data_IF_660159425149
#
_entry.id   IF_660159425149
#
_cell.length_a   1.000
_cell.length_b   1.000
_cell.length_c   1.000
_cell.angle_alpha   90.00
_cell.angle_beta   90.00
_cell.angle_gamma   90.00
#
_symmetry.space_group_name_H-M   'P 1'
#
loop_
_entity.id
_entity.type
_entity.pdbx_description
1 polymer ?
#
# COMPACT_ATOMS: atom_id res chain seq x y z
N UNK A 1 5.23 11.41 12.70
CA UNK A 1 4.71 12.76 13.30
C UNK A 1 3.95 13.91 12.38
N UNK A 2 5.09 14.35 11.52
CA UNK A 2 5.17 15.30 10.78
C UNK A 2 4.64 14.82 9.33
N UNK A 3 4.03 13.62 8.75
CA UNK A 3 2.89 13.78 8.05
C UNK A 3 1.37 13.91 8.71
N UNK A 4 1.79 13.60 9.89
CA UNK A 4 0.16 13.26 10.06
C UNK A 4 -0.69 14.59 10.55
N UNK A 5 0.65 15.50 11.28
CA UNK A 5 0.40 16.84 11.04
C UNK A 5 -0.21 17.77 10.11
N UNK A 6 0.87 17.38 9.31
CA UNK A 6 0.01 18.26 7.58
C UNK A 6 -0.35 17.59 6.76
N UNK A 7 -0.94 16.26 7.32
CA UNK A 7 -1.90 15.67 6.46
C UNK A 7 -1.28 15.30 4.96
N UNK A 8 0.07 14.89 4.92
CA UNK A 8 0.60 14.85 3.76
C UNK A 8 0.84 13.27 3.88
N UNK A 9 0.78 12.61 2.58
CA UNK A 9 0.96 11.51 2.49
C UNK A 9 2.96 11.14 2.32
N UNK A 10 3.36 10.58 3.29
CA UNK A 10 4.83 9.76 3.49
C UNK A 10 5.17 9.20 2.19
N UNK A 11 6.25 9.36 1.39
CA UNK A 11 6.71 8.07 0.35
C UNK A 11 8.32 7.77 0.59
N UNK A 12 8.03 6.50 0.86
CA UNK A 12 9.21 5.68 1.26
C UNK A 12 9.99 5.16 0.03
N UNK A 13 11.09 5.17 -0.35
CA UNK A 13 11.63 5.48 -1.47
C UNK A 13 13.12 4.05 -0.72
N UNK A 14 13.36 2.95 -1.53
CA UNK A 14 14.71 1.79 -1.09
C UNK A 14 14.44 0.85 -2.00
N UNK A 15 15.46 0.09 -1.81
CA UNK A 15 15.58 -1.20 -2.99
C UNK A 15 14.59 -2.74 -2.44
N UNK A 16 13.99 -2.96 -3.74
CA UNK A 16 13.10 -4.04 -3.35
C UNK A 16 13.73 -4.90 -1.92
N UNK A 17 12.80 -5.73 -1.40
CA UNK A 17 13.11 -6.50 0.32
C UNK A 17 13.63 -5.34 1.37
N UNK A 18 14.40 -4.29 0.91
CA UNK A 18 14.74 -3.15 2.58
C UNK A 18 13.64 -3.10 3.33
N UNK A 19 12.54 -3.85 3.41
CA UNK A 19 11.54 -3.49 4.63
C UNK A 19 10.32 -2.63 4.38
N UNK A 20 10.26 -1.91 3.39
CA UNK A 20 9.40 -0.55 3.15
C UNK A 20 7.67 -1.20 3.83
N UNK A 21 7.61 -1.93 3.14
CA UNK A 21 5.91 -2.07 3.62
C UNK A 21 6.10 -2.93 5.39
N UNK A 22 6.85 -3.49 5.87
CA UNK A 22 7.11 -4.07 7.07
C UNK A 22 7.55 -2.40 7.91
N UNK A 23 8.14 -1.80 7.82
CA UNK A 23 8.18 -0.15 8.14
C UNK A 23 6.78 0.04 8.35
N UNK A 24 5.79 0.15 7.20
CA UNK A 24 4.38 0.91 7.27
C UNK A 24 3.90 0.13 8.41
N UNK A 25 3.81 -1.54 8.17
CA UNK A 25 2.96 -2.05 9.65
C UNK A 25 3.84 -1.49 10.96
N UNK A 26 4.89 -1.31 11.19
CA UNK A 26 5.57 -1.18 12.51
C UNK A 26 4.83 0.29 12.68
N UNK A 27 4.70 1.10 11.95
CA UNK A 27 4.15 2.50 12.31
C UNK A 27 2.62 2.17 12.74
N UNK A 28 2.40 1.90 11.75
CA UNK A 28 0.65 1.36 11.74
C UNK A 28 0.71 0.83 13.92
N UNK A 29 1.48 -0.41 14.27
CA UNK A 29 1.39 -0.69 15.38
C UNK A 29 1.85 0.23 16.76
N UNK A 30 2.92 0.97 16.02
CA UNK A 30 3.46 2.26 17.55
C UNK A 30 1.98 3.12 17.30
N UNK A 31 1.44 3.73 16.13
CA UNK A 31 0.48 4.26 16.76
C UNK A 31 -0.84 3.13 16.94
N UNK A 32 -1.08 2.39 17.65
CA UNK A 32 -2.04 1.29 17.96
C UNK A 32 -3.25 1.72 17.19
N UNK A 33 -2.87 1.52 15.42
CA UNK A 33 -4.04 1.42 14.88
C UNK A 33 -3.69 -0.07 13.80
N UNK A 34 -3.32 -0.51 14.56
CA UNK A 34 -2.75 -2.32 13.53
C UNK A 34 -3.94 -2.89 12.88
N UNK A 35 -5.23 -2.96 13.44
CA UNK A 35 -6.46 -3.12 13.09
C UNK A 35 -7.36 -2.42 12.12
N UNK A 36 -6.93 -0.97 12.04
CA UNK A 36 -7.04 -0.13 10.70
C UNK A 36 -5.72 -0.26 9.95
N UNK A 37 -5.04 -0.73 9.71
CA UNK A 37 -3.94 -0.84 8.83
C UNK A 37 -4.70 -1.74 7.87
N UNK A 38 -4.39 -0.72 6.34
CA UNK A 38 -5.20 -1.07 5.03
C UNK A 38 -4.03 -0.99 4.06
N UNK A 39 -3.76 -2.67 3.38
CA UNK A 39 -2.66 -2.03 2.37
C UNK A 39 -3.12 -2.47 0.68
N UNK A 40 -2.43 -1.70 0.04
CA UNK A 40 -3.24 -1.62 -1.57
C UNK A 40 -1.94 -2.08 -2.13
N UNK A 41 -1.53 -3.33 -2.75
CA UNK A 41 -0.02 -3.27 -3.88
C UNK A 41 -0.74 -2.76 -5.36
N UNK A 42 0.07 -1.96 -5.80
CA UNK A 42 -0.13 -0.97 -7.24
C UNK A 42 0.43 -2.32 -8.20
N UNK A 43 -0.20 -2.57 -9.44
CA UNK A 43 -0.06 -3.40 -10.43
C UNK A 43 0.18 -2.46 -11.47
N UNK A 44 0.87 -2.87 -12.54
CA UNK A 44 1.08 -1.97 -13.98
C UNK A 44 -0.26 -1.86 -15.13
N UNK A 45 -1.50 -2.13 -14.25
CA UNK A 45 -2.85 -2.39 -14.83
C UNK A 45 -3.10 -1.70 -14.10
N UNK A 46 -2.72 -0.79 -12.17
CA UNK A 46 -4.02 -0.25 -11.55
C UNK A 46 -4.05 0.91 -12.22
N UNK A 47 -5.45 1.31 -12.02
CA UNK A 47 -6.04 2.61 -12.15
C UNK A 47 -6.08 3.55 -10.96
N UNK A 48 -5.66 4.61 -10.66
CA UNK A 48 -6.29 5.22 -9.35
C UNK A 48 -7.27 4.97 -8.94
N UNK A 49 -9.02 5.00 -9.86
CA UNK A 49 -9.91 4.50 -9.33
C UNK A 49 -10.31 3.26 -8.33
N UNK A 50 -9.33 2.46 -8.90
CA UNK A 50 -9.49 1.30 -8.61
C UNK A 50 -8.80 0.13 -7.25
N UNK A 51 -8.25 1.93 -6.46
CA UNK A 51 -8.26 2.11 -4.86
C UNK A 51 -9.91 2.18 -4.68
N UNK A 52 -10.60 3.22 -4.92
CA UNK A 52 -11.79 3.77 -4.37
C UNK A 52 -12.74 3.07 -4.23
N UNK A 53 -12.97 2.33 -5.78
CA UNK A 53 -14.49 1.61 -5.97
C UNK A 53 -14.72 0.53 -6.93
N UNK A 54 -15.11 -0.53 -7.11
CA UNK A 54 -15.37 -1.35 -8.41
C UNK A 54 -16.84 -1.26 -8.80
N UNK A 55 -17.35 -1.26 -9.96
CA UNK A 55 -18.44 -1.54 -10.72
C UNK A 55 -17.99 -2.95 -11.46
N UNK A 56 -19.09 -3.35 -10.42
CA UNK A 56 -19.63 -5.17 -11.18
C UNK A 56 -20.32 -5.29 -12.58
N UNK A 57 -19.86 -4.47 -13.40
CA UNK A 57 -20.92 -4.79 -15.11
C UNK A 57 -21.28 -6.10 -15.28
N UNK A 58 -20.49 -7.49 -15.26
CA UNK A 58 -20.58 -8.24 -15.64
C UNK A 58 -21.22 -8.96 -14.92
N UNK A 59 -21.32 -9.11 -13.61
CA UNK A 59 -22.72 -9.85 -12.74
C UNK A 59 -23.39 -8.65 -12.63
N UNK A 60 -24.30 -7.67 -13.22
CA UNK A 60 -24.69 -6.85 -13.37
C UNK A 60 -25.79 -7.13 -14.45
N UNK A 61 -25.25 -8.02 -16.13
CA UNK A 61 -24.87 -7.85 -17.11
C UNK A 61 -25.39 -9.76 -16.87
N UNK A 62 -25.53 -10.65 -16.41
CA UNK A 62 -25.70 -11.57 -15.98
C UNK A 62 -27.08 -12.05 -14.98
N UNK A 63 -27.28 -11.01 -13.72
CA UNK A 63 -28.50 -10.86 -13.43
C UNK A 63 -29.69 -10.04 -14.25
N UNK A 64 -29.43 -9.43 -15.08
CA UNK A 64 -30.41 -8.63 -15.98
C UNK A 64 -30.89 -9.89 -17.07
N UNK A 65 -30.30 -10.53 -17.29
CA UNK A 65 -31.02 -11.92 -18.17
C UNK A 65 -32.01 -12.60 -17.10
N UNK A 66 -32.27 -12.23 -15.96
CA UNK A 66 -33.25 -12.53 -15.28
C UNK A 66 -34.46 -11.54 -15.37
N UNK A 67 -35.59 -11.76 -15.79
CA UNK A 67 -36.75 -10.79 -15.53
C UNK A 67 -37.56 -10.68 -14.37
N UNK A 68 -36.95 -11.34 -13.50
CA UNK A 68 -37.38 -11.17 -12.24
C UNK A 68 -36.08 -10.68 -11.31
N UNK A 69 -34.97 -10.55 -11.62
CA UNK A 69 -34.15 -9.74 -11.22
C UNK A 69 -34.12 -8.34 -10.67
N UNK A 70 -34.96 -7.50 -10.30
CA UNK A 70 -35.53 -6.22 -10.34
C UNK A 70 -33.84 -5.78 -10.00
N UNK A 71 -32.88 -6.12 -8.95
CA UNK A 71 -31.99 -5.26 -8.77
C UNK A 71 -31.13 -5.02 -9.89
N UNK A 72 -31.34 -6.11 -10.70
CA UNK A 72 -30.30 -5.28 -11.85
C UNK A 72 -30.66 -4.05 -13.24
N UNK A 73 -32.26 -3.80 -12.83
CA UNK A 73 -32.84 -2.51 -13.52
C UNK A 73 -31.61 -0.91 -12.32
N UNK A 74 -31.03 -1.11 -11.20
CA UNK A 74 -30.24 -0.20 -10.70
C UNK A 74 -28.50 -0.45 -11.03
N UNK A 75 -27.98 0.31 -10.74
CA UNK A 75 -26.43 0.58 -10.60
C UNK A 75 -26.06 -0.05 -9.32
N UNK A 76 -26.61 0.48 -8.05
CA UNK A 76 -26.01 1.06 -7.03
C UNK A 76 -25.39 -0.29 -6.49
N UNK A 77 -26.43 -1.48 -6.36
CA UNK A 77 -25.69 -3.05 -6.17
C UNK A 77 -25.11 -3.41 -6.63
N UNK A 78 -24.36 -2.80 -7.77
CA UNK A 78 -23.13 -3.60 -8.40
C UNK A 78 -21.79 -2.66 -8.10
N UNK A 79 -22.14 -1.77 -7.31
CA UNK A 79 -21.02 -0.74 -6.78
C UNK A 79 -20.32 -1.47 -5.54
N UNK A 80 -19.00 -1.45 -5.28
CA UNK A 80 -18.91 -1.90 -4.16
C UNK A 80 -17.12 -0.66 -3.93
N UNK A 81 -17.20 -0.51 -2.92
CA UNK A 81 -16.19 0.57 -2.13
C UNK A 81 -14.45 -0.17 -2.25
N UNK A 82 -13.93 -0.04 -2.24
CA UNK A 82 -12.73 -0.76 -2.31
C UNK A 82 -11.75 -0.43 -1.01
N UNK A 83 -10.52 -0.67 -0.61
CA UNK A 83 -9.81 -0.55 0.73
C UNK A 83 -9.87 0.66 1.39
N UNK A 84 -9.39 2.02 0.12
CA UNK A 84 -9.21 3.05 -0.02
C UNK A 84 -10.18 3.99 0.53
N UNK A 85 -11.18 3.69 -0.80
CA UNK A 85 -12.54 4.00 -0.78
C UNK A 85 -13.39 3.88 0.50
N UNK A 86 -13.48 2.90 1.39
CA UNK A 86 -13.91 2.42 2.64
C UNK A 86 -13.24 3.28 3.39
N UNK A 87 -12.20 3.58 3.50
CA UNK A 87 -11.37 4.39 4.83
C UNK A 87 -11.44 5.97 4.51
N UNK A 88 -11.81 6.09 3.12
CA UNK A 88 -12.43 7.71 3.12
C UNK A 88 -13.80 7.83 3.41
N UNK A 89 -14.53 7.10 3.12
CA UNK A 89 -16.07 7.20 3.59
C UNK A 89 -16.13 6.89 5.16
N UNK A 90 -15.37 6.15 5.90
CA UNK A 90 -15.21 6.17 7.39
C UNK A 90 -14.64 7.20 8.61
N UNK A 91 -13.49 8.13 7.45
CA UNK A 91 -13.50 9.33 8.59
C UNK A 91 -12.83 8.75 9.42
N UNK A 92 -12.19 7.96 9.85
CA UNK A 92 -11.54 7.24 11.33
C UNK A 92 -10.12 7.22 11.40
N UNK A 93 -9.23 7.12 11.98
CA UNK A 93 -7.63 7.32 12.49
C UNK A 93 -7.71 6.05 11.76
N UNK A 94 -6.87 5.54 10.41
CA UNK A 94 -5.92 4.60 9.79
C UNK A 94 -5.00 4.76 9.31
N UNK A 95 -4.11 3.90 8.75
CA UNK A 95 -2.98 3.24 8.03
C UNK A 95 -3.21 3.34 7.05
N UNK A 96 -3.08 3.61 5.83
CA UNK A 96 -3.31 3.15 4.84
C UNK A 96 -2.03 3.17 3.41
N UNK A 97 -1.35 2.06 3.53
CA UNK A 97 0.26 1.55 2.74
C UNK A 97 -0.53 1.54 0.86
N UNK A 98 0.25 2.49 0.43
CA UNK A 98 0.03 1.54 -1.17
C UNK A 98 1.05 1.64 -1.30
N UNK A 99 1.69 0.40 -1.95
CA UNK A 99 2.77 -0.68 -1.64
C UNK A 99 2.99 -0.37 -3.41
N UNK A 100 4.06 0.03 -4.13
CA UNK A 100 4.84 0.04 -5.23
C UNK A 100 4.16 0.81 -6.27
N UNK A 101 4.01 1.68 -6.04
CA UNK A 101 3.54 3.07 -6.95
C UNK A 101 3.56 3.64 -8.03
N UNK A 102 5.30 2.82 -8.31
CA UNK A 102 6.54 3.16 -9.33
C UNK A 102 5.91 2.26 -10.30
N UNK A 103 4.89 0.55 -10.26
CA UNK A 103 4.62 -0.16 -10.90
C UNK A 103 3.71 0.38 -11.94
N UNK A 104 2.91 1.16 -11.42
CA UNK A 104 1.48 1.84 -12.31
C UNK A 104 2.36 2.65 -13.35
N UNK A 105 1.28 3.44 -14.80
CA UNK A 105 1.53 4.36 -15.62
C UNK A 105 1.72 5.29 -14.84
N UNK A 106 2.32 6.27 -15.43
CA UNK A 106 2.89 7.78 -15.38
C UNK A 106 1.85 8.72 -14.68
N UNK A 107 0.23 8.26 -15.24
CA UNK A 107 -0.62 9.55 -14.59
C UNK A 107 -1.25 8.90 -13.25
N UNK A 108 -0.87 7.40 -13.10
CA UNK A 108 -1.33 7.00 -11.61
C UNK A 108 -1.64 7.98 -10.58
N UNK A 109 0.29 8.28 -10.33
CA UNK A 109 0.15 8.63 -9.08
C UNK A 109 -0.28 10.32 -9.01
N UNK A 110 -0.77 10.95 -10.33
CA UNK A 110 -1.26 12.35 -10.56
C UNK A 110 -2.85 12.13 -10.44
N UNK A 111 -3.02 10.97 -10.44
CA UNK A 111 -4.83 10.78 -10.37
C UNK A 111 -4.78 10.77 -8.99
N UNK A 112 -4.39 9.75 -8.50
CA UNK A 112 -3.55 9.54 -6.98
C UNK A 112 -4.31 10.80 -5.71
N UNK A 113 -3.19 11.78 -6.43
CA UNK A 113 -2.51 12.90 -5.47
C UNK A 113 -4.09 13.70 -5.60
N UNK A 114 -4.98 14.13 -6.08
CA UNK A 114 -6.64 14.30 -6.27
C UNK A 114 -7.16 13.83 -5.58
N UNK A 115 -7.24 12.82 -5.27
CA UNK A 115 -7.88 12.11 -3.96
C UNK A 115 -7.45 12.29 -2.75
N UNK A 116 -5.98 12.02 -2.90
CA UNK A 116 -5.61 12.15 -1.03
C UNK A 116 -4.90 13.44 -0.98
N UNK A 117 -5.49 14.82 -1.80
CA UNK A 117 -5.26 16.05 -1.32
C UNK A 117 -6.76 16.31 -0.97
N UNK A 118 -8.01 15.85 -1.90
CA UNK A 118 -9.34 16.20 -1.03
C UNK A 118 -9.77 15.39 0.06
N UNK A 119 -9.44 14.00 0.18
CA UNK A 119 -10.17 12.75 0.76
C UNK A 119 -11.69 12.54 0.38
N UNK A 120 -12.18 12.85 -1.00
CA UNK A 120 -13.51 12.70 -1.32
C UNK A 120 -12.98 12.24 -3.09
N UNK A 121 -13.97 11.52 -3.27
CA UNK A 121 -14.28 11.23 -4.73
C UNK A 121 -15.30 10.92 -5.25
N UNK A 122 -15.56 11.26 -6.86
CA UNK A 122 -17.00 10.57 -7.24
C UNK A 122 -16.90 9.11 -8.01
N UNK A 123 -18.04 8.74 -7.77
CA UNK A 123 -18.23 7.12 -8.44
C UNK A 123 -19.03 7.20 -9.48
N UNK A 124 -17.93 7.69 -10.73
CA UNK A 124 -18.34 7.77 -12.36
C UNK A 124 -19.23 7.36 -13.13
N UNK A 125 -19.58 5.20 -12.37
CA UNK A 125 -20.24 4.67 -12.79
C UNK A 125 -21.76 5.13 -12.01
N UNK A 126 -21.78 5.27 -11.13
CA UNK A 126 -23.25 5.52 -10.41
C UNK A 126 -23.86 6.97 -10.72
N UNK A 127 -25.28 6.17 -11.39
CA UNK A 127 -26.14 7.72 -11.65
C UNK A 127 -26.65 8.97 -10.88
N UNK A 128 -26.56 9.80 -10.80
CA UNK A 128 -27.41 10.74 -10.25
C UNK A 128 -28.29 10.05 -9.45
N UNK A 129 -29.14 9.94 -10.10
CA UNK A 129 -30.48 9.90 -9.87
C UNK A 129 -30.73 8.33 -9.39
N UNK A 130 -29.52 7.65 -8.97
CA UNK A 130 -29.51 6.48 -7.85
C UNK A 130 -28.94 7.18 -6.39
N UNK A 131 -27.72 7.95 -6.41
CA UNK A 131 -27.09 8.26 -5.44
C UNK A 131 -28.10 8.25 -4.11
N UNK A 132 -29.15 8.86 -4.25
CA UNK A 132 -29.60 8.96 -3.11
C UNK A 132 -30.32 7.52 -2.14
N UNK A 133 -30.74 6.48 -3.41
CA UNK A 133 -31.09 5.43 -3.11
C UNK A 133 -29.78 4.53 -2.44
N UNK A 134 -28.93 4.83 -3.52
CA UNK A 134 -27.45 4.14 -2.87
C UNK A 134 -26.68 4.55 -1.44
N UNK A 135 -26.88 5.63 -1.46
CA UNK A 135 -26.36 6.03 0.23
C UNK A 135 -27.67 5.88 1.33
N UNK A 136 -29.08 5.51 1.32
CA UNK A 136 -29.91 4.55 1.67
C UNK A 136 -29.87 3.21 2.19
N UNK A 137 -29.27 2.25 1.18
CA UNK A 137 -28.96 0.69 1.10
C UNK A 137 -27.60 0.65 1.59
N UNK A 138 -26.83 1.41 1.38
CA UNK A 138 -25.06 0.76 1.25
C UNK A 138 -24.39 1.75 2.05
N UNK A 139 -24.86 3.40 2.55
CA UNK A 139 -24.26 4.42 3.28
C UNK A 139 -23.46 4.97 2.42
N UNK A 140 -22.97 4.99 1.10
CA UNK A 140 -22.39 6.11 0.15
C UNK A 140 -23.79 6.43 -0.66
N UNK A 141 -22.77 7.54 -1.35
CA UNK A 141 -23.71 8.40 -2.55
C UNK A 141 -23.15 8.14 -3.72
N UNK A 142 -22.77 9.07 -4.68
CA UNK A 142 -22.22 9.93 -5.84
C UNK A 142 -20.81 9.93 -5.90
N UNK A 143 -20.94 10.73 -4.73
CA UNK A 143 -19.96 11.74 -4.13
C UNK A 143 -19.73 10.97 -2.73
N UNK A 144 -18.60 10.09 -2.01
CA UNK A 144 -17.98 9.70 -1.04
C UNK A 144 -17.08 10.78 -0.71
N UNK A 145 -17.07 11.08 0.75
CA UNK A 145 -16.59 11.82 1.50
C UNK A 145 -16.64 11.10 3.18
N UNK A 146 -15.77 12.00 4.51
CA UNK A 146 -15.64 11.29 4.97
C UNK A 146 -17.21 12.32 5.63
N UNK A 147 -17.25 11.65 6.88
CA UNK A 147 -18.08 12.18 7.49
C UNK A 147 -18.07 13.54 8.39
N UNK A 148 -18.84 14.68 8.21
CA UNK A 148 -18.18 15.81 9.02
C UNK A 148 -17.20 15.14 10.41
N UNK A 149 -16.49 16.17 10.34
CA UNK A 149 -15.10 15.65 11.56
C UNK A 149 -14.52 14.74 11.42
N UNK A 150 -14.68 14.53 10.30
CA UNK A 150 -14.01 12.79 9.80
C UNK A 150 -12.10 12.89 9.98
N UNK A 151 -11.38 12.29 10.37
CA UNK A 151 -9.89 12.51 10.52
C UNK A 151 -9.50 11.35 9.38
N UNK A 152 -8.10 12.33 8.65
CA UNK A 152 -7.49 11.80 7.70
C UNK A 152 -7.18 10.94 8.13
N UNK A 153 -6.22 9.71 7.08
CA UNK A 153 -5.41 8.55 7.53
C UNK A 153 -3.92 9.08 7.28
N UNK A 154 -2.76 8.38 7.88
CA UNK A 154 -2.25 8.42 7.28
C UNK A 154 -1.29 7.76 6.40
N UNK A 155 -1.55 8.33 5.20
CA UNK A 155 -0.87 7.57 3.79
C UNK A 155 0.36 7.07 4.00
N UNK A 156 0.88 5.84 3.98
CA UNK A 156 2.11 5.50 3.48
C UNK A 156 2.13 5.14 1.75
N UNK A 157 2.91 5.45 1.17
CA UNK A 157 3.18 5.17 -0.33
C UNK A 157 4.61 4.51 -0.50
N UNK A 158 4.75 3.66 -0.87
CA UNK A 158 6.38 2.86 -1.13
C UNK A 158 6.76 3.13 -2.90
N UNK A 159 8.16 2.99 -3.06
CA UNK A 159 8.87 2.71 -4.19
C UNK A 159 9.63 2.31 -4.40
N UNK A 160 10.07 0.84 -5.54
CA UNK A 160 11.50 0.77 -5.52
C UNK A 160 12.22 1.42 -6.53
N UNK A 161 11.89 2.33 -7.09
CA UNK A 161 12.74 3.13 -8.43
C UNK A 161 12.69 2.49 -9.38
N UNK A 162 11.69 1.83 -9.69
CA UNK A 162 11.52 1.30 -10.93
C UNK A 162 11.39 1.92 -12.22
N UNK A 163 10.61 2.83 -11.89
CA UNK A 163 10.13 4.01 -12.94
C UNK A 163 10.10 5.72 -11.66
N UNK A 164 10.77 6.49 -12.61
CA UNK A 164 10.77 7.84 -12.05
C UNK A 164 9.27 8.69 -12.02
N UNK A 165 8.78 8.72 -10.60
CA UNK A 165 7.85 9.45 -10.28
C UNK A 165 7.56 10.79 -10.80
N UNK A 166 6.40 11.64 -11.15
CA UNK A 166 6.50 12.62 -11.45
C UNK A 166 6.67 13.67 -10.20
N UNK A 167 7.68 14.66 -10.89
CA UNK A 167 7.48 15.98 -9.66
C UNK A 167 6.74 16.73 -9.03
N UNK A 168 5.49 17.15 -9.25
CA UNK A 168 4.00 17.17 -8.67
C UNK A 168 3.68 16.32 -7.63
N UNK A 169 4.14 15.05 -7.65
CA UNK A 169 3.35 13.95 -7.15
C UNK A 169 4.66 14.10 -5.77
N UNK A 170 5.94 13.82 -6.45
CA UNK A 170 7.08 14.18 -5.14
C UNK A 170 7.18 15.27 -4.19
N UNK A 171 6.58 16.61 -4.66
CA UNK A 171 6.34 18.18 -4.15
C UNK A 171 5.16 17.83 -2.73
N UNK A 172 4.46 16.86 -3.38
CA UNK A 172 3.09 16.39 -2.14
C UNK A 172 3.40 15.61 -1.20
N UNK A 173 4.08 14.77 -1.28
CA UNK A 173 4.43 13.67 -0.65
C UNK A 173 6.02 14.23 0.57
N UNK A 174 5.95 13.90 1.76
CA UNK A 174 6.91 13.87 2.70
C UNK A 174 7.86 12.58 1.93
N UNK A 175 9.03 12.78 1.74
CA UNK A 175 10.34 11.79 1.27
C UNK A 175 10.40 11.24 2.31
N UNK A 176 11.14 9.81 2.30
CA UNK A 176 11.71 8.88 3.28
C UNK A 176 12.77 8.41 2.11
N UNK A 177 14.21 7.96 1.73
CA UNK A 177 14.93 7.12 1.69
C UNK A 177 15.40 5.89 2.51
N UNK A 178 14.99 5.18 2.65
CA UNK A 178 14.85 3.87 3.13
C UNK A 178 16.67 2.99 2.16
N UNK A 179 17.62 3.25 2.66
CA UNK A 179 19.03 2.44 2.59
C UNK A 179 19.09 1.30 2.97
N UNK A 180 19.95 0.71 1.85
CA UNK A 180 19.74 -1.13 2.75
C UNK A 180 20.99 -0.57 4.13
N UNK A 181 20.58 -1.31 5.37
CA UNK A 181 22.44 -1.44 6.13
C UNK A 181 22.77 -2.44 5.86
N UNK A 182 23.69 -1.84 5.94
CA UNK A 182 25.78 -1.88 5.81
C UNK A 182 26.00 -2.35 6.79
N UNK A 183 25.56 -2.63 8.23
CA UNK A 183 26.19 -2.68 9.84
C UNK A 183 25.36 -3.94 9.78
N UNK A 184 26.52 -4.88 9.74
CA UNK A 184 26.37 -6.47 10.03
C UNK A 184 25.22 -6.87 11.52
N UNK A 185 25.99 -5.78 12.34
CA UNK A 185 24.93 -6.39 13.85
C UNK A 185 23.37 -5.73 13.41
N UNK A 186 22.88 -4.88 12.48
CA UNK A 186 21.76 -4.55 12.36
C UNK A 186 21.35 -5.56 11.81
N UNK A 187 21.55 -6.13 10.53
CA UNK A 187 20.99 -7.10 9.54
C UNK A 187 21.23 -8.42 10.76
N UNK A 188 22.09 -8.78 11.66
CA UNK A 188 21.72 -9.86 12.59
C UNK A 188 20.54 -9.80 13.41
N UNK A 189 20.35 -8.61 13.70
CA UNK A 189 18.85 -8.28 14.45
C UNK A 189 17.97 -8.33 13.50
N UNK A 190 18.00 -8.20 12.37
CA UNK A 190 16.88 -7.70 11.69
C UNK A 190 16.65 -9.66 11.42
N UNK A 191 17.64 -10.19 11.18
CA UNK A 191 17.65 -11.78 10.85
C UNK A 191 16.41 -12.33 11.93
N UNK A 192 17.51 -12.17 13.22
CA UNK A 192 16.74 -13.00 14.39
C UNK A 192 15.61 -12.62 15.08
N UNK A 193 14.89 -10.98 14.76
CA UNK A 193 13.74 -11.13 14.52
C UNK A 193 12.97 -11.36 14.02
N UNK A 194 13.49 -11.80 12.87
CA UNK A 194 12.39 -12.19 11.83
C UNK A 194 11.94 -13.80 11.63
N UNK A 195 13.31 -14.90 12.31
CA UNK A 195 12.95 -15.96 12.46
C UNK A 195 11.86 -16.17 13.68
N UNK A 196 12.34 -15.54 14.67
CA UNK A 196 11.15 -15.39 16.04
C UNK A 196 11.12 -16.42 16.96
N UNK A 197 10.33 -17.40 17.22
CA UNK A 197 10.69 -18.46 18.11
C UNK A 197 11.68 -19.76 17.54
N UNK A 198 11.79 -19.74 16.29
CA UNK A 198 12.74 -21.02 15.31
C UNK A 198 14.07 -20.47 15.80
N UNK A 199 14.55 -19.39 16.49
CA UNK A 199 15.86 -19.23 16.71
C UNK A 199 16.42 -20.23 17.85
N UNK A 200 15.42 -20.58 18.30
CA UNK A 200 16.09 -21.75 19.26
C UNK A 200 17.29 -23.02 18.67
N UNK A 201 16.96 -23.53 17.55
CA UNK A 201 17.47 -24.15 16.54
C UNK A 201 18.69 -23.44 15.79
N UNK A 202 18.48 -22.16 15.32
CA UNK A 202 19.66 -21.82 14.60
C UNK A 202 20.79 -21.00 15.59
N UNK A 203 22.43 -21.13 15.40
CA UNK A 203 23.35 -20.99 16.56
C UNK A 203 23.41 -19.21 16.20
N UNK A 204 24.08 -18.68 17.61
CA UNK A 204 24.21 -17.24 16.59
C UNK A 204 25.20 -17.28 15.49
N UNK A 205 26.21 -18.03 15.92
CA UNK A 205 27.44 -17.80 14.69
C UNK A 205 26.90 -17.94 13.43
N UNK A 206 26.64 -19.45 13.48
CA UNK A 206 25.53 -19.37 12.14
C UNK A 206 24.78 -18.21 11.47
N UNK A 207 24.10 -17.44 12.19
CA UNK A 207 23.76 -16.29 11.23
C UNK A 207 24.80 -15.16 11.52
N UNK A 208 25.82 -15.11 12.17
CA UNK A 208 26.71 -14.20 12.08
C UNK A 208 27.63 -14.42 10.80
N UNK A 209 27.93 -16.02 10.23
CA UNK A 209 29.00 -16.41 9.54
C UNK A 209 27.61 -15.98 7.97
N UNK A 210 26.67 -16.53 7.80
CA UNK A 210 25.43 -15.96 6.94
C UNK A 210 25.93 -14.78 6.50
N UNK A 211 25.31 -13.67 7.73
CA UNK A 211 25.10 -12.40 7.59
C UNK A 211 26.54 -11.90 6.67
N UNK A 212 28.02 -12.21 7.21
CA UNK A 212 29.51 -11.86 6.40
C UNK A 212 28.91 -12.63 5.19
N UNK A 213 28.52 -13.52 5.04
CA UNK A 213 29.19 -14.16 3.58
C UNK A 213 27.88 -13.89 2.59
N UNK A 214 27.09 -13.03 3.27
CA UNK A 214 25.98 -12.46 2.53
C UNK A 214 26.47 -10.88 1.87
N UNK A 215 27.26 -10.10 2.76
CA UNK A 215 27.53 -9.07 2.52
C UNK A 215 28.48 -9.13 1.96
N UNK A 216 29.40 -10.14 1.84
CA UNK A 216 30.12 -9.85 0.61
C UNK A 216 30.03 -10.31 -0.85
N UNK A 217 28.78 -11.30 -0.76
CA UNK A 217 28.19 -11.16 -2.29
C UNK A 217 27.70 -9.96 -2.52
N UNK A 218 27.06 -9.63 -1.67
CA UNK A 218 26.25 -8.06 -1.86
C UNK A 218 27.42 -6.88 -2.75
N UNK A 219 28.84 -6.76 -1.82
CA UNK A 219 30.01 -5.74 -1.85
C UNK A 219 30.15 -6.68 -3.93
N UNK A 220 30.75 -7.86 -3.83
CA UNK A 220 30.84 -8.41 -5.02
C UNK A 220 29.69 -7.84 -6.32
N UNK A 221 28.70 -7.95 -5.85
CA UNK A 221 27.57 -7.67 -6.69
C UNK A 221 27.44 -5.84 -7.06
N UNK A 222 28.05 -5.25 -6.08
CA UNK A 222 28.34 -3.52 -6.54
C UNK A 222 29.27 -3.40 -7.67
N UNK A 223 30.32 -4.73 -7.45
CA UNK A 223 31.93 -4.01 -8.05
C UNK A 223 31.68 -4.96 -9.45
N UNK A 224 30.54 -5.80 -9.50
CA UNK A 224 30.24 -6.32 -11.13
C UNK A 224 29.16 -5.58 -11.84
N UNK A 225 28.56 -4.38 -10.99
CA UNK A 225 27.43 -3.65 -11.34
C UNK A 225 25.95 -4.51 -11.70
N UNK A 226 25.86 -5.32 -11.15
CA UNK A 226 24.90 -6.32 -11.09
C UNK A 226 23.63 -5.62 -11.24
N UNK A 227 22.54 -5.61 -11.73
CA UNK A 227 20.93 -5.08 -12.17
C UNK A 227 20.24 -5.16 -10.78
N UNK A 228 20.71 -6.79 -9.60
CA UNK A 228 19.84 -6.68 -8.97
C UNK A 228 20.92 -7.33 -7.34
N UNK A 229 20.72 -6.77 -6.41
CA UNK A 229 21.66 -7.08 -5.70
C UNK A 229 20.65 -7.93 -4.70
N UNK A 230 21.41 -8.68 -3.70
CA UNK A 230 20.33 -9.82 -2.67
C UNK A 230 19.81 -8.85 -1.67
N UNK A 231 18.89 -8.72 -1.10
CA UNK A 231 18.04 -7.98 -0.06
C UNK A 231 18.22 -8.54 1.12
N UNK A 232 17.36 -7.89 2.13
CA UNK A 232 17.13 -8.63 3.64
C UNK A 232 16.44 -9.73 3.28
N UNK A 233 15.02 -9.84 2.50
CA UNK A 233 14.27 -10.93 2.75
C UNK A 233 15.10 -11.70 2.12
N UNK A 234 16.31 -12.22 1.24
CA UNK A 234 16.48 -13.26 0.76
C UNK A 234 17.41 -13.41 1.74
N UNK A 235 18.09 -12.88 2.47
CA UNK A 235 19.08 -13.08 3.82
C UNK A 235 18.21 -13.93 4.77
N UNK A 236 17.01 -13.66 4.99
CA UNK A 236 16.58 -14.02 5.71
C UNK A 236 15.77 -15.49 6.15
N UNK A 237 15.66 -15.86 4.38
CA UNK A 237 14.91 -16.79 3.70
C UNK A 237 16.10 -18.32 3.48
N UNK A 238 17.67 -17.22 3.26
CA UNK A 238 18.41 -18.63 3.07
C UNK A 238 18.94 -18.83 4.60
N UNK A 239 18.49 -17.97 5.79
CA UNK A 239 19.18 -18.48 7.08
C UNK A 239 18.37 -19.14 7.68
N UNK A 240 16.70 -19.31 7.18
CA UNK A 240 15.74 -20.30 7.49
C UNK A 240 15.97 -21.18 6.95
N UNK A 241 16.62 -21.86 5.71
CA UNK A 241 16.80 -23.22 5.28
C UNK A 241 17.93 -23.49 5.77
N UNK A 242 18.96 -22.98 6.29
CA UNK A 242 20.15 -23.09 6.42
C UNK A 242 19.65 -23.99 8.21
#
# INVERSE_FOLDING_TARGET
>A
NLAIRLGRPLLIEGEAGCGKTRLASAIAEELGLSEQFVAVTVKSTSLAKDLLYRFDALRRLQDAQDPKNEAARHVYPYIELEPLGHVIQQGKPSVVLIDEVDKADIDFPNDLLDVLDRFEFDIEDLPRSESERCLNNRGFGRHVTASSGGVRPLVIITSNREKQLPEPFLRRCLYIQLEFPTDQKVLEKIVNKNLGVATHAISSQLVAEAVDRFCRIRERGQELNMQKLPATSELVDWVRVL
#
